data_IF_397241408686
#
_entry.id   IF_397241408686
#
_cell.length_a   1.000
_cell.length_b   1.000
_cell.length_c   1.000
_cell.angle_alpha   90.00
_cell.angle_beta   90.00
_cell.angle_gamma   90.00
#
_symmetry.space_group_name_H-M   'P 1'
#
loop_
_entity.id
_entity.type
_entity.pdbx_description
1 polymer ?
#
# COMPACT_ATOMS: atom_id res chain seq x y z
N UNK A 1 -0.86 -6.56 -8.31
CA UNK A 1 -1.31 -5.19 -7.83
C UNK A 1 -2.88 -4.52 -7.95
N UNK A 2 -3.86 -5.06 -8.83
CA UNK A 2 -5.21 -4.96 -8.80
C UNK A 2 -5.92 -5.91 -7.90
N UNK A 3 -5.25 -7.05 -8.06
CA UNK A 3 -5.46 -8.21 -6.28
C UNK A 3 -5.43 -7.96 -5.33
N UNK A 4 -4.10 -6.79 -5.08
CA UNK A 4 -3.90 -6.74 -3.87
C UNK A 4 -4.77 -5.38 -3.29
N UNK A 5 -5.29 -4.73 -4.11
CA UNK A 5 -6.52 -3.70 -3.90
C UNK A 5 -7.78 -4.23 -3.43
N UNK A 6 -7.99 -5.28 -3.83
CA UNK A 6 -9.38 -6.07 -3.74
C UNK A 6 -9.29 -6.68 -2.03
N UNK A 7 -8.09 -6.59 -1.67
CA UNK A 7 -7.50 -7.00 -0.32
C UNK A 7 -8.54 -5.95 0.62
N UNK A 8 -8.06 -4.72 0.59
CA UNK A 8 -8.83 -3.51 0.73
C UNK A 8 -10.56 -4.08 1.29
N UNK A 9 -11.24 -4.67 0.97
CA UNK A 9 -12.90 -5.05 0.93
C UNK A 9 -12.61 -6.12 2.22
N UNK A 10 -11.97 -6.96 2.12
CA UNK A 10 -11.85 -8.07 3.24
C UNK A 10 -11.29 -7.93 4.71
N UNK A 11 -10.39 -6.48 4.74
CA UNK A 11 -9.92 -5.93 5.82
C UNK A 11 -10.91 -5.87 7.00
N UNK A 12 -10.29 -6.29 8.74
CA UNK A 12 -11.01 -6.35 9.34
C UNK A 12 -10.49 -5.45 10.14
N UNK A 13 -11.17 -5.07 11.49
CA UNK A 13 -10.47 -3.93 12.29
C UNK A 13 -9.16 -4.72 12.88
N UNK A 14 -8.16 -4.22 13.33
CA UNK A 14 -6.89 -4.39 13.97
C UNK A 14 -5.65 -4.97 12.84
N UNK A 15 -6.51 -5.18 11.67
CA UNK A 15 -5.23 -5.98 10.80
C UNK A 15 -4.24 -4.59 10.52
N UNK A 16 -3.09 -5.59 10.27
CA UNK A 16 -2.17 -4.80 10.02
C UNK A 16 -1.74 -4.88 8.92
N UNK A 17 -1.45 -2.74 8.02
CA UNK A 17 -1.52 -2.88 6.64
C UNK A 17 -0.25 -1.96 6.80
N UNK A 18 1.05 -2.58 6.04
CA UNK A 18 2.06 -2.09 6.14
C UNK A 18 1.73 -0.78 4.55
N UNK A 19 2.26 0.97 5.12
CA UNK A 19 2.44 1.80 4.20
C UNK A 19 4.01 1.87 3.79
N UNK A 20 4.32 1.42 2.92
CA UNK A 20 5.95 1.66 2.44
C UNK A 20 5.68 3.09 1.35
N UNK A 21 6.64 3.97 1.69
CA UNK A 21 7.62 5.20 0.66
C UNK A 21 8.68 4.92 0.30
N UNK A 22 9.16 4.79 -1.25
CA UNK A 22 10.82 4.82 -1.46
C UNK A 22 11.57 5.33 -1.60
N UNK A 23 11.21 6.81 -0.52
CA UNK A 23 11.66 7.90 -0.38
C UNK A 23 12.25 8.33 0.66
N UNK A 24 12.68 9.26 1.61
CA UNK A 24 13.10 9.72 2.54
C UNK A 24 12.94 11.01 2.90
N UNK A 25 12.26 11.86 1.61
CA UNK A 25 11.94 13.25 1.31
C UNK A 25 11.12 13.50 2.52
N UNK A 26 10.34 14.33 3.30
CA UNK A 26 9.70 14.99 4.43
C UNK A 26 8.60 14.65 3.83
N UNK A 27 8.15 13.95 5.25
CA UNK A 27 6.72 13.95 5.26
C UNK A 27 6.37 14.89 6.21
N UNK A 28 5.27 16.01 4.98
CA UNK A 28 4.62 17.06 5.70
C UNK A 28 2.78 16.66 6.31
N UNK A 29 2.94 17.46 7.41
CA UNK A 29 1.55 17.55 7.72
C UNK A 29 0.58 17.29 6.50
N UNK A 30 -0.54 16.48 6.92
CA UNK A 30 -1.15 15.74 5.72
C UNK A 30 -0.76 15.30 4.04
N UNK A 31 0.02 13.97 4.92
CA UNK A 31 0.83 13.83 3.23
C UNK A 31 0.24 12.43 3.20
N UNK A 32 -0.07 12.14 1.91
CA UNK A 32 -1.04 11.47 1.23
C UNK A 32 -0.86 9.85 1.77
N UNK A 33 0.24 9.21 2.14
CA UNK A 33 0.36 8.05 2.66
C UNK A 33 0.40 7.99 4.33
N UNK A 34 0.78 9.11 5.11
CA UNK A 34 0.31 8.70 6.38
C UNK A 34 -0.75 9.53 6.88
N UNK A 35 -1.49 10.51 5.60
CA UNK A 35 -3.10 10.47 6.33
C UNK A 35 -4.23 10.78 5.96
N UNK A 36 -3.94 10.49 4.31
CA UNK A 36 -4.97 10.47 3.69
C UNK A 36 -5.47 8.76 3.34
N UNK A 37 -4.37 8.32 2.56
CA UNK A 37 -4.14 6.84 2.74
C UNK A 37 -4.92 6.38 3.87
N UNK A 38 -4.74 6.12 5.00
CA UNK A 38 -4.80 5.49 6.34
C UNK A 38 -6.55 6.01 6.66
N UNK A 39 -7.02 6.99 5.97
CA UNK A 39 -8.33 8.20 6.02
C UNK A 39 -9.30 7.18 5.25
N UNK A 40 -8.47 7.71 3.85
CA UNK A 40 -9.60 6.91 3.12
C UNK A 40 -9.45 5.14 2.76
N UNK A 41 -9.13 4.28 3.47
CA UNK A 41 -8.74 2.95 3.88
C UNK A 41 -10.01 2.73 4.51
N UNK A 42 -9.95 3.89 5.60
CA UNK A 42 -11.14 3.27 6.84
C UNK A 42 -12.48 3.68 6.49
N UNK A 43 -12.90 4.88 5.80
CA UNK A 43 -13.73 5.07 5.09
C UNK A 43 -14.33 4.01 3.89
N UNK A 44 -13.37 3.82 2.99
CA UNK A 44 -13.97 2.77 2.13
C UNK A 44 -14.33 1.01 2.80
N UNK A 45 -13.51 0.99 3.46
CA UNK A 45 -13.55 -0.40 4.25
C UNK A 45 -15.01 0.07 5.62
N UNK A 46 -15.19 0.86 6.26
CA UNK A 46 -15.46 0.90 7.59
C UNK A 46 -15.19 0.16 8.57
N UNK A 47 -14.04 0.06 8.74
CA UNK A 47 -13.09 -0.84 9.80
C UNK A 47 -12.02 0.21 10.10
N UNK A 48 -11.76 -0.22 11.33
CA UNK A 48 -9.96 0.04 12.39
C UNK A 48 -8.90 -0.21 12.37
N UNK A 49 -8.48 -1.00 10.88
CA UNK A 49 -6.96 -1.10 10.60
C UNK A 49 -5.85 -0.51 11.45
N UNK A 50 -4.50 -1.52 11.79
CA UNK A 50 -3.70 -0.53 12.65
C UNK A 50 -2.60 -0.36 11.01
N UNK A 51 -1.71 0.67 11.37
CA UNK A 51 -0.74 1.53 9.86
C UNK A 51 0.27 1.03 10.55
N UNK A 52 1.17 0.80 10.12
CA UNK A 52 2.54 1.23 9.70
C UNK A 52 3.26 1.32 8.58
N UNK A 53 4.06 2.81 8.71
CA UNK A 53 5.06 3.01 7.92
C UNK A 53 6.19 3.38 7.90
N UNK A 54 6.55 2.62 6.55
CA UNK A 54 8.74 2.95 6.45
C UNK A 54 8.88 3.74 5.33
N UNK A 55 10.11 4.58 5.40
CA UNK A 55 10.51 4.97 4.29
C UNK A 55 12.22 4.97 3.63
N UNK A 56 12.10 5.66 2.34
CA UNK A 56 13.51 5.38 1.62
C UNK A 56 13.68 3.71 1.76
N UNK A 57 14.90 3.38 1.68
CA UNK A 57 15.17 1.71 1.92
C UNK A 57 14.32 0.92 2.61
N UNK A 58 14.56 1.10 4.08
CA UNK A 58 13.76 0.68 4.51
C UNK A 58 12.52 -0.36 4.68
N UNK A 59 12.66 -1.57 4.80
CA UNK A 59 11.35 -2.80 4.27
C UNK A 59 11.67 -3.71 5.41
N UNK A 60 10.67 -4.14 6.07
CA UNK A 60 10.71 -4.72 7.23
C UNK A 60 10.80 -5.95 6.89
N UNK A 61 11.80 -6.83 7.53
CA UNK A 61 12.31 -7.94 7.28
C UNK A 61 11.27 -9.80 7.32
N UNK A 62 10.04 -9.18 8.41
CA UNK A 62 8.60 -9.41 8.48
C UNK A 62 7.40 -9.47 8.15
N UNK A 63 7.02 -9.91 7.42
CA UNK A 63 6.00 -9.35 6.54
C UNK A 63 4.66 -10.02 7.06
N UNK A 64 4.90 -11.43 7.28
CA UNK A 64 3.83 -11.59 7.82
C UNK A 64 2.86 -11.63 8.61
N UNK A 65 2.90 -10.54 9.57
CA UNK A 65 1.69 -9.89 10.47
C UNK A 65 1.10 -8.69 9.41
N UNK A 66 1.40 -8.57 8.38
CA UNK A 66 0.48 -7.60 7.52
C UNK A 66 -0.24 -8.10 6.61
N UNK A 67 -1.69 -7.96 6.60
CA UNK A 67 -2.64 -8.52 5.92
C UNK A 67 -2.10 -7.72 4.52
N UNK A 68 -2.30 -6.82 4.22
CA UNK A 68 -2.33 -5.89 2.84
C UNK A 68 -0.36 -5.00 3.00
N UNK A 69 0.30 -4.66 1.98
CA UNK A 69 1.35 -3.69 1.80
C UNK A 69 0.41 -2.90 0.54
N UNK A 70 1.11 -1.85 1.07
CA UNK A 70 0.74 -0.43 -0.27
C UNK A 70 1.98 0.07 -0.06
N UNK A 71 2.42 0.03 -1.35
CA UNK A 71 3.36 1.09 -1.91
C UNK A 71 3.40 2.07 -2.43
N UNK A 72 4.02 3.20 -2.63
CA UNK A 72 4.01 3.98 -3.21
C UNK A 72 4.92 3.98 -4.74
N UNK A 73 4.73 4.56 -5.72
CA UNK A 73 5.29 4.74 -7.07
C UNK A 73 6.22 4.66 -6.86
N UNK A 74 7.19 4.59 -6.45
CA UNK A 74 9.03 3.79 -6.22
C UNK A 74 9.48 4.56 -7.13
N UNK A 75 8.94 6.11 -7.37
CA UNK A 75 10.13 6.76 -8.36
C UNK A 75 11.65 7.04 -7.79
N UNK A 76 12.17 7.39 -6.31
CA UNK A 76 12.81 7.26 -5.99
C UNK A 76 14.10 5.90 -5.65
N UNK A 77 13.51 4.99 -6.40
CA UNK A 77 13.75 2.96 -5.85
C UNK A 77 14.57 3.19 -7.28
N UNK A 78 15.38 2.07 -7.22
CA UNK A 78 15.84 1.07 -8.23
C UNK A 78 15.13 -0.05 -8.79
N UNK A 79 14.74 -1.02 -9.85
CA UNK A 79 14.59 -1.62 -10.41
C UNK A 79 14.72 -2.85 -9.37
N UNK A 80 16.12 -3.05 -8.95
CA UNK A 80 16.85 -4.34 -8.12
C UNK A 80 15.67 -4.11 -6.64
N UNK A 81 15.66 -2.91 -6.05
CA UNK A 81 15.00 -2.67 -4.83
C UNK A 81 13.69 -3.03 -4.90
N UNK A 82 12.38 -2.42 -5.93
CA UNK A 82 11.28 -2.79 -6.33
C UNK A 82 10.92 -4.20 -6.48
N UNK A 83 11.83 -4.88 -7.29
CA UNK A 83 11.82 -6.34 -7.95
C UNK A 83 11.91 -7.50 -6.19
N UNK A 84 12.79 -6.88 -5.33
CA UNK A 84 12.84 -7.22 -3.95
C UNK A 84 12.19 -7.15 -2.76
N UNK A 85 11.52 -5.98 -2.78
CA UNK A 85 9.92 -5.98 -2.27
C UNK A 85 9.00 -6.62 -2.36
N UNK A 86 8.50 -6.67 -4.24
CA UNK A 86 7.73 -7.55 -4.67
C UNK A 86 7.97 -8.93 -4.43
N UNK A 87 9.26 -9.38 -3.90
CA UNK A 87 9.61 -10.87 -4.16
C UNK A 87 8.86 -11.61 -2.35
N UNK A 88 9.44 -10.45 -2.03
CA UNK A 88 10.07 -10.43 -0.21
C UNK A 88 8.02 -10.85 -0.03
N UNK A 89 7.02 -9.76 -0.41
CA UNK A 89 5.87 -9.92 -0.36
C UNK A 89 5.26 -11.20 -0.25
N UNK A 90 5.44 -12.23 -2.03
CA UNK A 90 4.90 -13.07 -2.54
C UNK A 90 5.86 -13.72 -1.65
N UNK A 91 6.91 -14.43 -1.14
CA UNK A 91 7.31 -15.30 0.44
C UNK A 91 6.67 -15.37 1.29
N UNK A 92 6.34 -14.00 1.73
CA UNK A 92 5.46 -13.80 2.29
C UNK A 92 3.80 -14.21 2.72
N UNK A 93 3.14 -14.77 1.40
CA UNK A 93 2.04 -14.76 1.02
C UNK A 93 1.18 -13.60 1.49
N UNK A 94 1.32 -12.26 1.11
CA UNK A 94 1.17 -10.86 1.63
C UNK A 94 0.30 -10.46 0.10
N UNK A 95 -0.53 -9.77 0.35
CA UNK A 95 -0.92 -9.18 -1.27
C UNK A 95 -0.42 -7.64 -0.93
N UNK A 96 0.11 -7.24 -2.05
CA UNK A 96 0.54 -5.73 -2.19
C UNK A 96 0.40 -5.42 -3.68
N UNK A 97 -0.40 -4.03 -3.48
CA UNK A 97 -0.15 -3.03 -4.12
C UNK A 97 -0.11 -1.72 -4.09
N UNK A 98 -0.30 -0.23 -5.15
CA UNK A 98 0.31 0.34 -5.19
C UNK A 98 -0.34 1.62 -4.92
N UNK A 99 -0.12 2.80 -4.57
CA UNK A 99 -1.19 4.37 -4.20
C UNK A 99 -2.18 4.51 -5.38
N UNK A 100 -2.01 4.50 -6.03
CA UNK A 100 -2.40 4.56 -7.68
C UNK A 100 -3.70 3.93 -7.72
N UNK A 101 -3.00 2.37 -7.68
CA UNK A 101 -4.27 1.34 -7.42
C UNK A 101 -5.15 1.73 -6.68
N UNK A 102 -4.98 1.38 -5.18
CA UNK A 102 -5.23 1.43 -3.90
C UNK A 102 -6.35 3.11 -4.30
N UNK A 103 -6.38 3.98 -4.63
CA UNK A 103 -7.00 5.10 -4.84
C UNK A 103 -8.39 4.88 -5.85
N UNK A 104 -7.89 4.58 -6.83
CA UNK A 104 -8.57 4.23 -8.01
C UNK A 104 -9.62 3.07 -7.84
N UNK A 105 -8.70 2.35 -6.92
CA UNK A 105 -10.62 1.33 -6.37
C UNK A 105 -11.07 1.77 -5.16
N UNK A 106 -10.63 2.53 -3.94
CA UNK A 106 -11.40 2.98 -3.55
C UNK A 106 -12.37 4.03 -3.84
N UNK A 107 -12.18 5.19 -4.81
CA UNK A 107 -12.45 6.02 -5.78
C UNK A 107 -13.71 5.49 -6.97
N UNK A 108 -13.60 4.32 -7.57
CA UNK A 108 -14.48 3.17 -8.14
C UNK A 108 -13.81 3.46 -9.45
N UNK A 109 -13.02 4.52 -9.73
CA UNK A 109 -12.39 4.64 -10.95
C UNK A 109 -11.63 3.70 -11.70
N UNK A 110 -11.07 2.63 -10.94
CA UNK A 110 -9.72 1.49 -11.15
C UNK A 110 -10.47 1.18 -12.68
N UNK A 111 -11.39 0.61 -12.88
CA UNK A 111 -12.18 -0.29 -14.19
C UNK A 111 -12.04 1.23 -15.38
N UNK A 112 -12.30 2.45 -15.40
CA UNK A 112 -11.95 3.35 -16.15
C UNK A 112 -10.32 3.45 -16.70
N UNK A 113 -9.71 3.35 -15.77
CA UNK A 113 -8.32 3.85 -15.35
C UNK A 113 -7.34 2.19 -16.31
N UNK A 114 -7.93 1.55 -16.08
CA UNK A 114 -7.10 0.12 -16.48
C UNK A 114 -7.41 -0.01 -18.49
N UNK A 115 -8.90 0.01 -18.75
CA UNK A 115 -9.71 0.40 -19.90
C UNK A 115 -8.56 1.13 -20.85
N UNK A 116 -8.13 2.38 -20.26
CA UNK A 116 -6.71 2.41 -20.96
C UNK A 116 -5.50 2.26 -21.36
N UNK A 117 -5.37 1.18 -21.15
CA UNK A 117 -4.21 0.04 -21.45
C UNK A 117 -4.45 -1.13 -22.31
#
# INVERSE_FOLDING_TARGET
MVDGARTLDSLADKDRVLICEGCTHHRQCGDIGTEKLPAWIRKHTGTTPEFEFTSGTEFPLDLSPFRLIIHCGGCMLNEREMKYRLKCARDANVPMTNYGTAIAYMKGILERSIAMF
#
